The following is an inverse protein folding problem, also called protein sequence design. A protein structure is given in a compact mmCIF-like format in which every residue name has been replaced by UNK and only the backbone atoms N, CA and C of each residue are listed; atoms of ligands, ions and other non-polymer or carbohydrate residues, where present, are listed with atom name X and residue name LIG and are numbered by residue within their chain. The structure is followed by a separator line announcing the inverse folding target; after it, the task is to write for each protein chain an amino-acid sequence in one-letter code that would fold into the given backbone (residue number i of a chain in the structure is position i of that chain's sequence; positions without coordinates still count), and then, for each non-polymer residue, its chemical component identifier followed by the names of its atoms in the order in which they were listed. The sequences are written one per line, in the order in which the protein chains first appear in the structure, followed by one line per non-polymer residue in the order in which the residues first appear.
data_IF_147524733796
#
_entry.id   IF_147524733796
#
_cell.length_a   1.000
_cell.length_b   1.000
_cell.length_c   1.000
_cell.angle_alpha   90.00
_cell.angle_beta   90.00
_cell.angle_gamma   90.00
#
_symmetry.space_group_name_H-M   'P 1'
#
loop_
_entity.id
_entity.type
_entity.pdbx_description
1 polymer ?
#
# COMPACT_ATOMS: atom_id res chain seq x y z
N UNK A 1 15.42 -20.42 -2.06
CA UNK A 1 14.18 -20.92 -1.93
C UNK A 1 14.02 -18.97 -0.13
N UNK A 2 14.75 -19.63 0.80
CA UNK A 2 14.81 -18.58 2.07
C UNK A 2 15.60 -17.14 1.57
N UNK A 3 16.23 -17.41 1.20
CA UNK A 3 16.58 -15.62 0.68
C UNK A 3 15.90 -15.08 0.03
N UNK A 4 14.74 -15.65 -1.35
CA UNK A 4 13.59 -15.01 -2.14
C UNK A 4 12.37 -14.96 -0.60
N UNK A 5 11.79 -15.44 0.23
CA UNK A 5 11.11 -15.75 1.46
C UNK A 5 11.45 -14.15 2.35
N UNK A 6 12.77 -14.38 2.83
CA UNK A 6 13.23 -12.94 3.54
C UNK A 6 13.12 -11.52 3.24
N UNK A 7 13.28 -11.72 1.40
CA UNK A 7 12.91 -10.38 0.86
C UNK A 7 11.55 -10.15 0.57
N UNK A 8 10.82 -11.15 0.64
CA UNK A 8 9.42 -10.60 0.42
C UNK A 8 9.29 -9.68 2.19
N UNK A 9 9.70 -10.81 3.10
CA UNK A 9 9.04 -9.93 4.62
C UNK A 9 9.42 -8.61 4.51
N UNK A 10 11.03 -8.09 4.10
CA UNK A 10 11.43 -7.15 4.18
C UNK A 10 10.76 -6.25 3.28
N UNK A 11 9.95 -6.38 1.66
CA UNK A 11 9.18 -5.58 1.56
C UNK A 11 8.00 -5.36 2.08
N UNK A 12 7.34 -6.36 2.69
CA UNK A 12 6.55 -6.08 3.80
C UNK A 12 6.65 -4.91 4.57
N UNK A 13 7.58 -5.41 5.17
CA UNK A 13 7.96 -4.23 6.42
C UNK A 13 8.53 -2.77 5.71
N UNK A 14 8.95 -2.91 4.86
CA UNK A 14 9.00 -1.44 4.47
C UNK A 14 8.04 -0.80 3.45
N UNK A 15 6.84 -1.15 3.52
CA UNK A 15 5.59 -1.38 3.13
C UNK A 15 4.63 -0.50 4.30
N UNK A 16 4.82 -1.49 5.03
CA UNK A 16 4.20 -0.90 6.21
C UNK A 16 4.72 -0.10 7.33
N UNK A 17 5.91 0.18 7.50
CA UNK A 17 6.76 1.22 8.50
C UNK A 17 7.25 1.86 7.88
N UNK A 18 6.65 2.17 6.03
CA UNK A 18 6.90 3.63 5.65
C UNK A 18 8.15 4.08 5.03
N UNK A 19 9.61 3.09 5.01
CA UNK A 19 10.52 2.95 4.34
C UNK A 19 10.03 2.43 2.83
N UNK A 20 9.58 3.64 2.02
CA UNK A 20 8.87 3.22 0.69
C UNK A 20 10.43 3.11 -0.32
N UNK A 21 11.17 3.92 0.26
CA UNK A 21 12.56 3.74 -0.40
C UNK A 21 13.55 2.90 -0.59
N UNK A 22 13.74 2.41 0.84
CA UNK A 22 14.36 1.37 0.75
C UNK A 22 13.33 0.08 -0.03
N UNK A 23 12.22 0.13 0.03
CA UNK A 23 11.12 -1.09 -0.07
C UNK A 23 11.32 -0.87 -1.72
N UNK A 24 11.24 0.08 -2.31
CA UNK A 24 11.18 0.37 -3.75
C UNK A 24 12.71 0.21 -4.23
N UNK A 25 13.95 0.43 -3.47
CA UNK A 25 14.89 -0.49 -4.38
C UNK A 25 15.25 -1.21 -4.14
N UNK A 26 14.85 -2.77 -2.99
CA UNK A 26 14.41 -3.61 -3.30
C UNK A 26 13.68 -4.03 -4.17
N UNK A 27 12.27 -3.88 -4.45
CA UNK A 27 11.46 -4.09 -5.64
C UNK A 27 11.86 -4.01 -7.39
N UNK A 28 13.00 -3.09 -7.15
CA UNK A 28 13.75 -2.68 -8.01
C UNK A 28 14.67 -4.28 -8.57
N UNK A 29 15.61 -4.39 -7.51
CA UNK A 29 16.30 -5.49 -7.62
C UNK A 29 15.82 -6.68 -7.83
N UNK A 30 14.87 -6.52 -7.17
CA UNK A 30 14.66 -8.17 -7.29
C UNK A 30 13.44 -8.25 -8.32
N UNK A 31 13.05 -8.09 -9.02
CA UNK A 31 11.88 -7.64 -10.23
C UNK A 31 10.85 -8.89 -9.61
N UNK A 32 10.36 -9.42 -10.80
CA UNK A 32 9.60 -10.84 -10.72
C UNK A 32 9.93 -12.17 -10.34
N UNK A 33 11.22 -11.81 -9.77
CA UNK A 33 12.34 -13.45 -9.75
C UNK A 33 11.93 -13.72 -8.17
N UNK A 34 10.75 -13.38 -6.90
CA UNK A 34 9.73 -13.86 -6.05
C UNK A 34 8.98 -14.54 -6.87
N UNK A 35 7.86 -14.25 -7.26
CA UNK A 35 7.18 -14.94 -7.87
C UNK A 35 7.61 -16.41 -8.84
N UNK A 36 8.77 -16.25 -9.89
CA UNK A 36 9.31 -17.19 -10.22
C UNK A 36 9.75 -18.28 -10.05
N UNK A 37 10.31 -18.07 -8.63
CA UNK A 37 11.32 -18.73 -7.28
C UNK A 37 10.40 -19.41 -6.73
N UNK A 38 9.16 -19.39 -6.21
CA UNK A 38 8.24 -19.59 -5.22
C UNK A 38 6.83 -20.33 -6.35
N UNK A 39 6.25 -21.00 -7.24
CA UNK A 39 5.28 -21.01 -8.02
C UNK A 39 4.36 -21.61 -6.52
N UNK A 40 2.77 -21.16 -7.15
CA UNK A 40 1.66 -22.03 -5.97
C UNK A 40 1.97 -21.60 -4.08
N UNK A 41 2.98 -20.85 -4.36
CA UNK A 41 2.96 -20.54 -2.61
C UNK A 41 2.08 -19.35 -2.25
N UNK A 42 1.38 -19.30 -1.47
CA UNK A 42 0.49 -18.15 -1.09
C UNK A 42 1.02 -16.79 -0.70
N UNK A 43 2.11 -16.73 -0.38
CA UNK A 43 2.80 -15.67 -0.05
C UNK A 43 3.33 -14.96 -1.45
N UNK A 44 3.27 -15.78 -2.44
CA UNK A 44 3.36 -15.58 -3.50
C UNK A 44 2.71 -14.27 -4.48
N UNK A 45 0.89 -14.53 -3.98
CA UNK A 45 0.11 -13.51 -3.81
C UNK A 45 0.22 -11.74 -3.26
N UNK A 46 0.90 -11.93 -2.41
CA UNK A 46 0.96 -10.38 -1.63
C UNK A 46 2.30 -9.79 -2.11
N UNK A 47 2.66 -10.24 -2.60
CA UNK A 47 4.37 -9.67 -3.05
C UNK A 47 4.33 -8.41 -3.95
N UNK A 48 2.98 -8.58 -5.19
CA UNK A 48 3.19 -7.61 -5.64
C UNK A 48 2.54 -6.03 -5.04
N UNK A 49 1.82 -6.65 -4.26
CA UNK A 49 0.85 -5.36 -3.57
C UNK A 49 2.00 -4.53 -2.69
N UNK A 50 2.76 -4.95 -2.16
CA UNK A 50 3.36 -3.93 -0.63
C UNK A 50 4.84 -4.01 -1.70
N UNK A 51 5.36 -4.16 -2.65
CA UNK A 51 6.42 -3.73 -3.73
C UNK A 51 5.69 -2.44 -5.03
N UNK A 52 4.17 -2.65 -5.11
CA UNK A 52 3.53 -1.81 -5.79
C UNK A 52 3.03 -0.38 -4.73
N UNK A 53 2.74 -0.74 -3.18
CA UNK A 53 2.73 0.49 -2.30
C UNK A 53 4.11 1.38 -2.52
N UNK A 54 5.44 0.71 -2.31
CA UNK A 54 6.71 1.65 -2.14
C UNK A 54 6.87 1.92 -3.47
N UNK A 55 6.92 1.23 -4.66
CA UNK A 55 7.11 2.18 -6.07
C UNK A 55 6.00 3.00 -6.20
N UNK A 56 4.33 3.32 -5.95
CA UNK A 56 4.14 3.98 -6.26
C UNK A 56 4.14 5.39 -5.23
N UNK A 57 4.73 5.12 -3.94
CA UNK A 57 5.16 6.40 -2.90
C UNK A 57 6.35 7.03 -3.43
N UNK A 58 7.62 5.98 -4.27
CA UNK A 58 8.52 6.61 -4.60
C UNK A 58 8.16 7.04 -5.94
N UNK A 59 7.65 7.00 -6.45
CA UNK A 59 6.99 7.58 -8.21
C UNK A 59 6.62 9.13 -7.49
N UNK A 60 5.75 9.27 -6.77
CA UNK A 60 4.67 10.51 -6.26
C UNK A 60 6.11 11.31 -5.65
N UNK A 61 6.80 10.70 -5.12
CA UNK A 61 7.90 11.72 -3.67
C UNK A 61 9.38 11.85 -4.68
N UNK A 62 9.33 11.26 -6.14
CA UNK A 62 10.40 11.65 -6.90
C UNK A 62 10.39 11.72 -8.44
N UNK A 63 8.97 12.10 -8.80
CA UNK A 63 8.64 12.16 -10.19
C UNK A 63 9.31 11.08 -10.66
N UNK A 64 10.36 10.11 -10.81
CA UNK A 64 11.13 9.08 -11.47
C UNK A 64 10.51 8.37 -12.06
N UNK A 65 10.70 8.54 -13.24
CA UNK A 65 9.60 7.26 -14.66
C UNK A 65 9.74 6.06 -14.30
N UNK A 66 11.15 5.12 -13.12
CA UNK A 66 11.58 4.24 -13.18
C UNK A 66 10.50 3.99 -12.55
N UNK A 67 9.99 4.21 -11.21
CA UNK A 67 9.52 3.71 -10.30
C UNK A 67 8.10 3.43 -10.82
N UNK A 68 7.22 5.06 -11.40
CA UNK A 68 5.96 4.81 -12.47
C UNK A 68 5.90 3.52 -13.08
N UNK A 69 6.69 3.02 -14.06
CA UNK A 69 7.19 2.13 -14.91
C UNK A 69 6.41 0.97 -14.41
N UNK A 70 7.54 0.64 -13.08
CA UNK A 70 7.31 -0.36 -12.38
C UNK A 70 6.17 -0.87 -11.51
N UNK A 71 6.16 0.21 -10.64
CA UNK A 71 4.39 0.23 -10.32
C UNK A 71 3.05 -0.21 -11.06
N UNK A 72 2.90 0.44 -11.97
CA UNK A 72 1.93 0.40 -13.63
C UNK A 72 2.25 -1.42 -13.68
N UNK A 73 3.51 -2.17 -14.06
CA UNK A 73 3.68 -2.97 -14.62
C UNK A 73 2.99 -4.14 -13.32
N UNK A 74 3.24 -4.08 -11.49
CA UNK A 74 2.65 -4.73 -10.76
C UNK A 74 1.71 -4.36 -10.95
N UNK A 75 0.71 -3.03 -11.01
CA UNK A 75 -0.85 -3.33 -10.79
C UNK A 75 -1.19 -4.08 -11.92
N UNK A 76 -0.86 -3.85 -13.57
CA UNK A 76 -1.93 -4.78 -14.47
C UNK A 76 -1.30 -6.21 -14.14
N UNK A 77 -0.50 -6.46 -13.65
CA UNK A 77 -0.83 -8.22 -13.00
C UNK A 77 -1.71 -8.40 -12.34
N UNK A 78 -1.73 -7.68 -11.19
CA UNK A 78 -2.87 -7.84 -10.00
C UNK A 78 -4.14 -7.80 -11.20
N UNK A 79 -4.15 -6.98 -12.06
CA UNK A 79 -5.30 -7.08 -13.15
C UNK A 79 -5.55 -8.38 -13.94
N UNK A 80 -4.47 -8.51 -14.69
CA UNK A 80 -4.39 -10.16 -15.30
C UNK A 80 -5.30 -11.17 -14.32
N UNK A 81 -4.67 -11.17 -12.95
CA UNK A 81 -4.72 -12.16 -12.07
C UNK A 81 -6.58 -12.22 -11.81
N UNK A 82 -6.72 -11.10 -11.26
CA UNK A 82 -8.25 -10.68 -11.23
C UNK A 82 -8.93 -11.35 -12.36
N UNK A 83 -8.66 -11.06 -14.03
CA UNK A 83 -9.55 -11.54 -15.01
C UNK A 83 -8.94 -12.64 -14.57
N UNK A 84 -8.17 -14.09 -14.59
CA UNK A 84 -7.89 -15.12 -14.54
C UNK A 84 -8.92 -15.58 -13.68
N UNK A 85 -10.04 -14.87 -13.05
CA UNK A 85 -10.51 -15.19 -11.64
C UNK A 85 -10.04 -15.24 -10.22
N UNK A 86 -8.75 -14.84 -9.70
CA UNK A 86 -8.13 -14.96 -8.46
C UNK A 86 -8.30 -13.32 -8.05
N UNK A 87 -10.14 -13.69 -7.09
CA UNK A 87 -10.17 -12.69 -6.42
C UNK A 87 -9.85 -12.22 -5.49
N UNK A 88 -8.87 -13.26 -4.60
CA UNK A 88 -8.17 -12.66 -3.35
C UNK A 88 -7.25 -11.34 -3.58
N UNK A 89 -6.99 -11.36 -4.35
CA UNK A 89 -6.15 -10.02 -4.24
C UNK A 89 -6.38 -9.02 -5.00
N UNK A 90 -8.64 -8.51 -4.91
CA UNK A 90 -8.83 -7.60 -5.44
C UNK A 90 -8.90 -6.43 -4.83
N UNK A 91 -8.57 -6.54 -3.45
CA UNK A 91 -8.62 -5.18 -2.12
C UNK A 91 -6.82 -4.55 -2.35
N UNK A 92 -6.32 -5.62 -2.76
CA UNK A 92 -4.47 -4.93 -3.42
C UNK A 92 -4.80 -4.74 -4.54
N UNK A 93 -5.41 -4.97 -5.94
CA UNK A 93 -5.71 -4.06 -6.68
C UNK A 93 -6.11 -2.74 -6.45
N UNK A 94 -7.45 -2.14 -5.88
CA UNK A 94 -8.01 -1.42 -5.42
C UNK A 94 -7.41 -0.13 -4.72
N UNK A 95 -6.32 -0.87 -3.59
CA UNK A 95 -5.46 0.11 -3.48
C UNK A 95 -4.41 0.56 -4.35
N UNK A 96 -4.00 -0.30 -4.98
CA UNK A 96 -3.20 0.66 -6.07
C UNK A 96 -3.58 1.38 -7.34
N UNK A 97 -4.96 1.10 -7.43
CA UNK A 97 -5.60 2.00 -8.50
C UNK A 97 -6.02 3.45 -8.35
N UNK A 98 -6.46 3.22 -6.67
CA UNK A 98 -5.99 4.35 -5.72
C UNK A 98 -4.83 5.23 -5.67
N UNK A 99 -3.29 4.84 -5.54
CA UNK A 99 -2.13 5.67 -5.75
C UNK A 99 -1.77 5.78 -6.87
N UNK A 100 -2.45 5.32 -8.17
CA UNK A 100 -2.14 5.65 -9.41
C UNK A 100 -3.15 6.78 -9.92
N UNK A 101 -4.08 6.48 -9.06
CA UNK A 101 -5.09 7.99 -9.35
C UNK A 101 -4.16 9.24 -8.89
N UNK A 102 -3.52 9.39 -7.89
CA UNK A 102 -3.13 10.38 -7.35
C UNK A 102 -2.15 10.15 -7.96
N UNK A 103 -0.86 9.48 -8.39
CA UNK A 103 -0.07 9.63 -8.67
C UNK A 103 -0.49 10.44 -10.08
N UNK A 104 -1.20 10.62 -11.13
CA UNK A 104 -1.79 10.83 -12.17
C UNK A 104 -2.28 11.95 -11.72
N UNK A 105 -2.56 12.78 -10.76
CA UNK A 105 -3.24 14.10 -10.83
C UNK A 105 -4.57 13.70 -10.32
N UNK A 106 -5.23 12.77 -10.50
CA UNK A 106 -7.03 12.20 -10.58
C UNK A 106 -7.62 12.28 -9.18
N UNK A 107 -6.78 13.57 -7.91
CA UNK A 107 -7.44 13.31 -6.88
C UNK A 107 -8.61 13.12 -6.25
N UNK A 108 -9.59 13.33 -6.74
CA UNK A 108 -10.93 13.05 -6.37
C UNK A 108 -11.32 11.58 -6.81
N UNK A 109 -10.80 10.92 -7.73
CA UNK A 109 -10.70 9.48 -7.97
C UNK A 109 -9.95 8.80 -7.64
N UNK A 110 -9.04 9.03 -7.05
CA UNK A 110 -8.24 8.63 -5.80
C UNK A 110 -8.69 8.26 -4.62
N UNK A 111 -9.42 9.81 -4.04
CA UNK A 111 -9.81 9.90 -2.62
C UNK A 111 -11.32 8.47 -2.66
N UNK A 112 -11.95 8.62 -4.25
CA UNK A 112 -13.45 7.52 -3.96
C UNK A 112 -12.62 5.90 -3.85
N UNK A 113 -11.66 5.51 -4.71
CA UNK A 113 -10.72 4.50 -4.70
C UNK A 113 -10.20 3.84 -3.12
N UNK A 114 -9.61 4.91 -2.18
CA UNK A 114 -9.35 4.57 -1.50
C UNK A 114 -10.31 4.45 -0.13
N UNK A 115 -11.89 5.56 -0.38
CA UNK A 115 -12.57 5.26 0.17
C UNK A 115 -13.21 3.67 0.24
N UNK A 116 -13.69 3.15 -1.43
CA UNK A 116 -13.95 1.77 -1.73
C UNK A 116 -13.35 0.52 -0.97
N UNK A 117 -12.22 0.73 -1.71
CA UNK A 117 -10.47 0.37 -0.54
C UNK A 117 -10.66 0.06 0.80
N UNK A 118 -10.59 0.66 1.66
CA UNK A 118 -10.82 0.56 3.16
C UNK A 118 -12.12 0.11 3.77
N UNK A 119 -13.24 0.04 3.16
CA UNK A 119 -14.88 -0.64 3.32
C UNK A 119 -14.31 -2.05 3.05
N UNK A 120 -13.66 -2.26 1.68
CA UNK A 120 -14.17 -3.13 1.34
C UNK A 120 -12.75 -4.44 2.29
N UNK A 121 -11.89 -3.71 2.59
CA UNK A 121 -10.46 -4.36 3.28
C UNK A 121 -11.31 -4.65 4.58
N UNK A 122 -11.79 -3.59 5.09
CA UNK A 122 -12.38 -4.18 6.71
C UNK A 122 -13.53 -5.49 6.22
N UNK A 123 -14.65 -5.46 5.47
CA UNK A 123 -15.52 -6.03 5.49
C UNK A 123 -15.46 -8.01 4.81
N UNK A 124 -13.82 -7.50 4.59
CA UNK A 124 -13.33 -8.73 4.18
C UNK A 124 -12.46 -9.49 5.41
N UNK A 125 -12.30 -8.88 6.17
CA UNK A 125 -11.24 -9.04 7.52
C UNK A 125 -9.84 -8.77 7.24
N UNK A 126 -9.41 -8.05 5.79
CA UNK A 126 -8.20 -8.13 5.51
C UNK A 126 -7.70 -6.94 6.54
N UNK A 127 -7.56 -6.95 7.88
CA UNK A 127 -7.42 -6.04 8.79
C UNK A 127 -5.75 -5.30 8.66
N UNK A 128 -4.70 -6.08 8.64
CA UNK A 128 -3.40 -5.09 8.23
C UNK A 128 -3.54 -4.54 6.86
N UNK A 129 -4.16 -4.44 5.93
CA UNK A 129 -4.33 -3.98 4.57
C UNK A 129 -5.17 -2.59 4.86
N UNK A 130 -6.50 -3.07 5.25
CA UNK A 130 -7.46 -2.08 5.74
C UNK A 130 -6.25 -1.10 6.55
N UNK A 131 -5.96 -1.25 7.83
CA UNK A 131 -4.80 0.16 8.68
C UNK A 131 -4.08 0.13 7.43
N UNK A 132 -3.00 -0.40 6.97
CA UNK A 132 -2.01 0.29 5.08
C UNK A 132 -3.03 1.58 4.81
N UNK A 133 -4.41 1.30 3.70
CA UNK A 133 -5.08 1.55 3.05
C UNK A 133 -5.58 2.73 4.07
N UNK A 134 -6.15 3.17 5.29
CA UNK A 134 -6.55 3.70 5.53
C UNK A 134 -5.20 4.88 6.05
N UNK A 135 -4.13 4.69 6.46
CA UNK A 135 -2.60 5.30 5.95
C UNK A 135 -2.33 5.72 5.10
N UNK A 136 -2.01 5.31 3.99
CA UNK A 136 -1.90 5.75 2.76
C UNK A 136 -2.77 6.79 2.35
N UNK A 137 -4.20 6.70 2.47
CA UNK A 137 -5.14 7.56 2.10
C UNK A 137 -5.26 8.92 2.85
N UNK A 138 -4.97 8.93 4.56
CA UNK A 138 -4.42 10.07 5.59
C UNK A 138 -3.46 10.89 4.60
N UNK A 139 -2.76 10.20 4.52
CA UNK A 139 -1.03 10.68 3.34
C UNK A 139 -1.34 11.53 2.71
N UNK A 140 -2.40 10.86 1.48
CA UNK A 140 -2.57 11.90 0.15
C UNK A 140 -3.90 13.42 0.76
N UNK A 141 -4.50 12.62 1.78
CA UNK A 141 -5.67 13.80 2.33
C UNK A 141 -4.26 15.20 2.99
N UNK A 142 -3.27 14.56 3.85
CA UNK A 142 -2.99 15.55 4.39
C UNK A 142 -1.18 16.21 3.03
N UNK A 143 -1.94 15.87 2.28
CA UNK A 143 -0.94 16.70 1.15
C UNK A 143 -2.14 17.99 0.38
N UNK A 144 -3.31 18.22 0.64
CA UNK A 144 -4.49 18.99 0.88
C UNK A 144 -4.20 20.18 1.26
N UNK A 145 -4.40 21.35 0.45
CA UNK A 145 -4.70 22.31 1.24
C UNK A 145 -6.22 22.40 2.04
N UNK A 146 -7.24 21.94 1.82
CA UNK A 146 -8.62 21.85 1.97
C UNK A 146 -8.92 21.37 3.55
N UNK A 147 -9.47 22.07 4.20
CA UNK A 147 -9.84 21.80 6.11
C UNK A 147 -10.52 21.00 5.85
N UNK A 148 -11.53 20.46 5.01
CA UNK A 148 -12.62 18.88 4.96
C UNK A 148 -11.61 17.72 4.68
N UNK A 149 -10.23 18.09 4.27
CA UNK A 149 -9.61 16.92 3.61
C UNK A 149 -8.52 16.56 5.24
N UNK A 150 -8.29 17.63 5.88
CA UNK A 150 -7.74 17.90 7.20
C UNK A 150 -8.01 16.92 8.12
N UNK A 151 -9.54 17.36 8.61
CA UNK A 151 -10.39 16.28 9.23
C UNK A 151 -10.38 14.60 9.10
N UNK A 152 -10.93 14.42 7.34
CA UNK A 152 -10.75 13.06 7.28
C UNK A 152 -9.24 12.72 7.05
N UNK A 153 -8.90 13.28 7.43
CA UNK A 153 -7.11 12.82 7.33
C UNK A 153 -6.39 12.31 8.99
N UNK A 154 -7.50 12.93 10.03
CA UNK A 154 -7.31 12.68 11.26
C UNK A 154 -8.17 11.12 11.36
N UNK A 155 -9.34 11.42 10.82
CA UNK A 155 -10.05 10.11 10.93
C UNK A 155 -9.28 8.72 10.69
N UNK A 156 -9.17 8.97 9.38
CA UNK A 156 -8.13 8.08 8.75
C UNK A 156 -7.27 7.53 9.42
N UNK A 157 -5.99 8.47 9.92
CA UNK A 157 -5.23 8.37 10.88
C UNK A 157 -5.57 7.22 12.35
N UNK A 158 -6.51 7.74 13.08
CA UNK A 158 -7.15 7.08 14.27
C UNK A 158 -7.66 5.14 13.59
N UNK A 159 -8.40 5.61 12.27
CA UNK A 159 -9.12 4.01 12.35
C UNK A 159 -7.75 3.39 11.66
N UNK A 160 -6.50 3.80 10.78
CA UNK A 160 -5.29 3.09 10.76
C UNK A 160 -4.64 2.66 12.42
N UNK A 161 -4.50 3.51 13.24
CA UNK A 161 -3.92 3.20 14.39
C UNK A 161 -4.75 1.90 15.27
N UNK A 162 -5.94 2.18 15.27
CA UNK A 162 -7.01 1.03 15.49
C UNK A 162 -6.95 -0.37 14.81
N UNK A 163 -6.93 0.21 13.54
CA UNK A 163 -6.44 -1.44 12.95
C UNK A 163 -5.38 -2.01 13.03
N UNK A 164 -4.05 -1.61 13.39
CA UNK A 164 -2.74 -1.78 13.39
C UNK A 164 -2.87 -2.64 15.00
N UNK A 165 -3.60 -1.87 15.69
CA UNK A 165 -3.39 -1.98 17.15
C UNK A 165 -4.29 -3.64 17.37
N UNK A 166 -5.13 -3.64 16.55
CA UNK A 166 -6.35 -4.76 16.29
C UNK A 166 -5.38 -5.93 16.05
N UNK A 167 -4.56 -5.80 14.63
CA UNK A 167 -3.57 -6.38 14.18
C UNK A 167 -2.62 -7.23 14.92
N UNK A 168 -1.98 -6.29 16.08
CA UNK A 168 -1.26 -6.60 17.16
C UNK A 168 0.29 -6.14 16.47
N UNK A 169 0.01 -4.63 16.25
CA UNK A 169 1.51 -3.84 15.21
C UNK A 169 1.47 -3.05 16.38
N UNK A 170 1.80 -3.46 17.38
CA UNK A 170 2.37 -1.93 18.43
C UNK A 170 3.28 -1.48 18.45
N UNK A 171 4.59 -1.57 17.61
CA UNK A 171 5.97 -0.86 17.02
C UNK A 171 5.28 0.21 15.96
N UNK A 172 4.04 -0.15 15.05
CA UNK A 172 3.84 0.48 13.72
C UNK A 172 2.53 1.67 14.65
N UNK A 173 2.07 1.27 15.89
CA UNK A 173 1.05 2.32 16.23
C UNK A 173 1.81 3.56 17.35
N UNK A 174 3.03 3.09 17.40
CA UNK A 174 3.66 4.02 18.49
C UNK A 174 4.37 4.76 17.36
N UNK A 175 4.52 4.43 16.33
CA UNK A 175 5.55 4.93 15.10
C UNK A 175 4.53 5.92 14.65
N UNK A 176 3.05 5.89 14.37
CA UNK A 176 2.39 6.47 13.39
C UNK A 176 2.31 8.11 14.88
N UNK A 177 1.70 7.53 16.07
CA UNK A 177 1.53 8.54 17.29
C UNK A 177 2.61 9.41 17.25
N UNK A 178 3.97 8.73 17.01
CA UNK A 178 5.00 9.59 17.33
C UNK A 178 5.26 10.50 16.43
N UNK A 179 4.88 10.40 14.99
CA UNK A 179 4.87 11.07 13.43
C UNK A 179 4.08 11.79 13.39
N UNK A 180 2.51 11.39 13.75
CA UNK A 180 1.51 12.04 13.78
C UNK A 180 1.01 13.40 15.03
N UNK A 181 2.05 13.29 16.48
CA UNK A 181 1.49 13.93 17.35
C UNK A 181 1.04 15.22 17.55
N UNK A 182 1.35 16.29 16.21
CA UNK A 182 0.96 17.49 16.36
C UNK A 182 -0.59 17.83 15.86
N UNK A 183 -1.14 16.16 15.31
CA UNK A 183 -2.53 16.57 14.79
C UNK A 183 -3.74 14.90 15.01
N UNK A 184 -2.69 14.47 15.90
CA UNK A 184 -3.55 13.14 16.69
C UNK A 184 -4.06 13.89 18.11
#
# INVERSE_FOLDING_TARGET
MLSLIYSFFKSFLCAIFGNHELGAKIALERGNKFLKGVPGQCIAQFDPFYRGVCLYAMARKTNKAKYKKHANNVRSRLKRWIKSGFINVVHHSKILDAEEAALCGRIHDAYKLYKEACVMTVRNGFTHDAALANERYAELLLQSKDRNSFLDAVYRLNEAIKLYLQWGSNAKVQMLRDKYSGIL
#
